data_IF_782568592472
#
_entry.id   IF_782568592472
#
_cell.length_a   1.000
_cell.length_b   1.000
_cell.length_c   1.000
_cell.angle_alpha   90.00
_cell.angle_beta   90.00
_cell.angle_gamma   90.00
#
_symmetry.space_group_name_H-M   'P 1'
#
loop_
_entity.id
_entity.type
_entity.pdbx_description
1 polymer ?
#
# COMPACT_ATOMS: atom_id res chain seq x y z
N UNK A 1 7.18 -2.61 -7.35
CA UNK A 1 7.29 -1.17 -6.90
C UNK A 1 8.27 -0.19 -7.48
N UNK A 2 8.07 0.52 -7.00
CA UNK A 2 9.09 1.64 -7.86
C UNK A 2 8.82 3.09 -7.18
N UNK A 3 10.10 3.47 -6.76
CA UNK A 3 10.14 5.32 -6.01
C UNK A 3 10.45 5.86 -6.88
N UNK A 4 9.71 7.44 -6.90
CA UNK A 4 9.58 8.45 -7.14
C UNK A 4 9.15 9.32 -6.65
N UNK A 5 9.73 10.60 -6.45
CA UNK A 5 9.53 11.80 -6.11
C UNK A 5 9.03 11.59 -4.88
N UNK A 6 9.77 10.91 -4.02
CA UNK A 6 8.93 10.68 -2.83
C UNK A 6 8.03 10.08 -2.39
N UNK A 7 7.26 9.18 -3.59
CA UNK A 7 6.34 8.84 -3.91
C UNK A 7 7.03 7.16 -4.02
N UNK A 8 5.68 6.13 -3.50
CA UNK A 8 5.73 4.81 -4.38
C UNK A 8 4.85 4.38 -5.08
N UNK A 9 5.19 3.92 -5.92
CA UNK A 9 4.10 3.00 -7.01
C UNK A 9 4.09 1.81 -7.00
N UNK A 10 3.08 1.59 -7.33
CA UNK A 10 2.71 -0.11 -6.80
C UNK A 10 1.68 0.03 -8.12
N UNK A 11 2.56 -1.75 -8.94
CA UNK A 11 1.40 -2.23 -10.02
C UNK A 11 1.39 -3.45 -9.22
N UNK A 12 0.10 -4.08 -9.85
CA UNK A 12 -0.75 -4.77 -10.13
C UNK A 12 -0.99 -5.84 -10.86
N UNK A 13 -0.62 -7.16 -11.30
CA UNK A 13 -0.85 -8.39 -12.26
C UNK A 13 -2.27 -8.51 -12.57
N UNK A 14 -3.28 -8.58 -11.65
CA UNK A 14 -4.40 -8.65 -12.29
C UNK A 14 -5.01 -7.38 -11.79
N UNK A 15 -4.99 -6.21 -12.64
CA UNK A 15 -5.68 -4.95 -12.79
C UNK A 15 -5.89 -4.91 -14.23
N UNK A 16 -5.67 -5.37 -14.93
CA UNK A 16 -5.97 -5.50 -16.83
C UNK A 16 -6.93 -4.70 -17.10
N UNK A 17 -8.33 -5.10 -16.19
CA UNK A 17 -9.42 -3.84 -16.27
C UNK A 17 -9.68 -3.16 -15.33
N UNK A 18 -8.53 -2.49 -15.07
CA UNK A 18 -7.98 -1.15 -14.21
C UNK A 18 -8.93 -1.64 -11.98
N UNK A 19 -8.01 -0.72 -11.83
CA UNK A 19 -8.20 -0.27 -10.17
C UNK A 19 -9.54 0.66 -9.82
N UNK A 20 -9.95 0.33 -8.61
CA UNK A 20 -11.38 1.20 -8.04
C UNK A 20 -10.89 0.85 -6.81
N UNK A 21 -11.48 2.16 -6.08
CA UNK A 21 -11.79 2.68 -4.94
C UNK A 21 -13.31 2.89 -4.70
N UNK A 22 -13.67 1.74 -3.66
CA UNK A 22 -15.28 2.15 -3.40
C UNK A 22 -15.63 2.84 -2.05
N UNK A 23 -16.39 3.60 -2.43
CA UNK A 23 -16.91 4.76 -1.00
C UNK A 23 -16.11 5.49 -0.73
N UNK A 24 -15.41 6.13 -1.62
CA UNK A 24 -14.31 7.33 -1.18
C UNK A 24 -12.95 6.64 -1.82
N UNK A 25 -12.02 8.14 -1.13
CA UNK A 25 -10.72 7.77 -1.26
C UNK A 25 -10.08 6.78 -0.76
N UNK A 26 -8.74 6.06 -1.19
CA UNK A 26 -7.96 4.98 -0.92
C UNK A 26 -7.98 5.24 0.72
N UNK A 27 -7.51 3.99 1.31
CA UNK A 27 -7.09 3.92 2.40
C UNK A 27 -6.43 2.91 2.87
N UNK A 28 -6.57 2.34 4.45
CA UNK A 28 -5.33 1.56 4.75
C UNK A 28 -3.86 1.19 4.03
N UNK A 29 -3.21 2.06 3.69
CA UNK A 29 -2.24 2.48 3.34
C UNK A 29 -1.29 2.83 4.44
N UNK A 30 0.04 2.29 4.66
CA UNK A 30 0.93 3.19 5.52
C UNK A 30 2.29 2.70 4.64
N UNK A 31 3.50 3.61 5.00
CA UNK A 31 4.33 4.05 3.89
C UNK A 31 5.90 3.94 4.68
N UNK A 32 6.89 3.72 4.84
CA UNK A 32 7.97 4.18 5.51
C UNK A 32 9.49 4.03 5.11
N UNK A 33 10.03 5.23 5.94
CA UNK A 33 11.61 5.29 5.09
C UNK A 33 12.46 4.00 5.86
N UNK A 34 13.79 4.70 5.83
CA UNK A 34 14.99 3.44 6.05
C UNK A 34 14.75 3.24 7.80
N UNK A 35 14.03 4.14 8.35
CA UNK A 35 13.75 3.88 10.17
C UNK A 35 12.95 2.80 10.08
N UNK A 36 12.28 2.04 8.68
CA UNK A 36 11.55 1.01 9.09
C UNK A 36 9.89 1.31 10.09
N UNK A 37 9.53 2.98 10.21
CA UNK A 37 8.83 3.31 11.11
C UNK A 37 7.91 4.26 9.99
N UNK A 38 6.37 3.11 9.99
CA UNK A 38 5.42 3.42 9.17
C UNK A 38 4.26 4.11 9.74
N UNK A 39 3.94 5.10 8.73
CA UNK A 39 3.03 6.43 9.05
C UNK A 39 1.78 6.24 7.85
N UNK A 40 0.67 6.45 8.97
CA UNK A 40 -0.05 6.50 7.59
C UNK A 40 0.15 7.18 6.01
N UNK A 41 -0.56 6.64 4.92
CA UNK A 41 -0.13 7.07 3.43
C UNK A 41 -1.38 7.46 3.05
N UNK A 42 -1.21 8.32 2.39
CA UNK A 42 -2.10 9.20 0.87
C UNK A 42 -1.77 8.18 -0.32
N UNK A 43 -3.02 7.58 -0.59
CA UNK A 43 -2.50 6.74 -1.88
C UNK A 43 -3.98 7.23 -2.96
N UNK A 44 -3.38 7.35 -4.43
CA UNK A 44 -4.22 7.10 -5.40
C UNK A 44 -3.86 6.02 -6.60
N UNK A 45 -5.17 6.15 -7.44
CA UNK A 45 -5.32 5.42 -8.44
C UNK A 45 -4.57 6.30 -9.61
N UNK A 46 -3.39 5.74 -10.68
CA UNK A 46 -3.50 6.39 -11.52
C UNK A 46 -3.06 5.28 -12.67
N UNK A 47 -4.47 4.89 -13.66
CA UNK A 47 -4.16 4.22 -14.34
C UNK A 47 -4.50 2.60 -13.28
N UNK A 48 -3.27 1.85 -14.01
CA UNK A 48 -3.35 0.74 -13.08
C UNK A 48 -2.21 0.54 -12.02
N UNK A 49 -1.87 1.51 -11.74
CA UNK A 49 -1.32 1.42 -10.39
C UNK A 49 -1.60 2.07 -9.38
N UNK A 50 -0.89 2.22 -8.11
CA UNK A 50 -1.97 3.27 -6.79
C UNK A 50 0.04 3.86 -6.73
N UNK A 51 -0.36 5.16 -6.39
CA UNK A 51 0.67 6.02 -6.20
C UNK A 51 0.96 6.25 -4.68
N UNK A 52 1.57 6.03 -3.84
CA UNK A 52 1.42 6.40 -2.45
C UNK A 52 2.48 6.99 -1.74
N UNK A 53 1.97 8.22 -0.83
CA UNK A 53 2.89 8.68 -0.04
C UNK A 53 2.30 9.61 1.23
N UNK A 54 3.67 10.29 1.69
CA UNK A 54 3.49 11.07 3.16
C UNK A 54 4.47 12.14 2.84
N UNK A 55 4.17 13.15 3.22
CA UNK A 55 4.66 14.66 3.16
C UNK A 55 6.37 14.23 4.28
N UNK A 56 5.95 13.90 5.15
CA UNK A 56 6.78 13.11 6.58
C UNK A 56 8.19 12.47 6.14
N UNK A 57 7.53 11.52 5.06
CA UNK A 57 8.72 10.07 4.81
C UNK A 57 9.15 10.91 3.13
N UNK A 58 10.02 11.12 3.21
CA UNK A 58 10.83 12.11 2.49
C UNK A 58 11.36 10.97 1.05
N UNK A 59 11.89 9.45 1.56
CA UNK A 59 12.55 8.85 1.28
C UNK A 59 12.13 7.31 1.59
N UNK A 60 10.88 7.26 1.22
CA UNK A 60 10.39 5.83 1.23
C UNK A 60 10.89 4.71 0.77
N UNK A 61 11.20 3.57 1.63
CA UNK A 61 11.29 2.24 0.95
C UNK A 61 10.70 1.38 0.99
N UNK A 62 9.09 1.49 1.91
CA UNK A 62 8.53 0.38 2.02
C UNK A 62 6.98 1.00 2.34
N UNK A 63 6.00 -0.40 1.56
CA UNK A 63 4.53 -0.06 1.86
C UNK A 63 4.14 -1.10 2.41
N UNK A 64 2.92 -0.76 3.41
CA UNK A 64 1.64 -1.72 3.19
C UNK A 64 0.13 -1.45 3.23
N UNK A 65 -0.40 -2.33 3.21
CA UNK A 65 -2.20 -2.53 2.85
C UNK A 65 -2.77 -3.29 3.86
N UNK A 66 -3.30 -2.56 4.54
CA UNK A 66 -4.34 -3.02 5.10
C UNK A 66 -3.88 -4.11 6.40
N UNK A 67 -2.68 -3.86 6.73
CA UNK A 67 -1.69 -4.13 7.55
C UNK A 67 -2.07 -3.82 9.15
N UNK A 68 -3.27 -4.29 9.74
CA UNK A 68 -3.55 -4.01 11.01
C UNK A 68 -4.59 -4.89 11.25
N UNK A 69 -5.30 -4.96 12.60
CA UNK A 69 -5.90 -6.29 13.56
C UNK A 69 -7.65 -6.55 12.51
N UNK A 70 -8.08 -5.25 12.60
CA UNK A 70 -9.20 -5.53 11.86
C UNK A 70 -9.29 -4.27 10.88
N UNK A 71 -8.41 -4.57 9.60
CA UNK A 71 -8.57 -3.14 8.77
C UNK A 71 -9.95 -2.83 8.00
N UNK A 72 -10.22 -2.25 7.23
CA UNK A 72 -11.77 -1.63 6.38
C UNK A 72 -11.19 -1.11 4.85
N UNK A 73 -10.85 -2.34 4.38
CA UNK A 73 -10.02 -1.58 3.05
C UNK A 73 -11.35 -1.53 1.88
N UNK A 74 -10.96 -0.63 0.86
CA UNK A 74 -11.71 -0.54 -0.15
C UNK A 74 -10.92 -0.16 -1.41
N UNK A 75 -10.07 -0.97 -1.34
CA UNK A 75 -9.36 -1.30 -2.58
C UNK A 75 -9.72 -2.57 -3.69
N UNK A 76 -9.87 -2.33 -5.05
CA UNK A 76 -10.74 -3.44 -5.27
C UNK A 76 -10.26 -3.43 -7.12
N UNK A 77 -9.70 -4.32 -7.62
CA UNK A 77 -9.88 -4.45 -9.02
C UNK A 77 -11.16 -3.86 -9.91
N UNK A 78 -10.96 -3.67 -10.88
CA UNK A 78 -12.33 -3.04 -11.97
C UNK A 78 -13.89 -4.33 -11.89
N UNK A 79 -13.12 -5.77 -11.68
CA UNK A 79 -14.06 -6.81 -11.75
C UNK A 79 -14.07 -6.73 -10.30
N UNK A 80 -14.29 -6.17 -9.09
CA UNK A 80 -14.81 -6.17 -8.02
C UNK A 80 -14.27 -7.17 -6.91
N UNK A 81 -13.21 -7.63 -7.31
CA UNK A 81 -12.25 -8.21 -6.35
C UNK A 81 -11.21 -7.73 -5.04
N UNK A 82 -11.39 -7.64 -4.13
CA UNK A 82 -10.66 -7.25 -3.59
C UNK A 82 -9.37 -7.45 -3.16
N UNK A 83 -8.74 -6.53 -3.16
CA UNK A 83 -7.08 -6.70 -2.95
C UNK A 83 -6.94 -7.09 -1.78
N UNK A 84 -5.80 -8.14 -1.51
CA UNK A 84 -5.65 -8.93 -0.68
C UNK A 84 -4.60 -7.76 0.73
N UNK A 85 -4.16 -8.09 1.54
CA UNK A 85 -3.69 -7.20 2.17
C UNK A 85 -2.10 -7.68 1.97
N UNK A 86 -0.82 -6.79 1.77
CA UNK A 86 0.46 -7.12 1.41
C UNK A 86 1.22 -5.62 2.45
N UNK A 87 2.66 -6.45 1.61
CA UNK A 87 3.54 -5.53 2.22
C UNK A 87 4.75 -5.71 1.69
N UNK A 88 5.69 -4.38 1.12
CA UNK A 88 6.91 -4.37 0.50
C UNK A 88 8.32 -4.54 1.42
N UNK A 89 8.14 -4.13 2.29
CA UNK A 89 9.50 -4.54 3.34
C UNK A 89 9.41 -6.42 3.49
N UNK A 90 10.79 -6.65 3.44
CA UNK A 90 11.16 -7.73 3.82
C UNK A 90 11.77 -8.19 5.42
N UNK A 91 11.28 -7.02 6.48
CA UNK A 91 11.96 -6.84 7.46
C UNK A 91 11.20 -8.05 8.54
N UNK A 92 11.98 -8.73 9.42
CA UNK A 92 11.47 -9.36 9.98
C UNK A 92 9.73 -9.20 10.97
N UNK A 93 9.21 -9.79 10.92
CA UNK A 93 8.33 -9.82 11.85
C UNK A 93 8.20 -9.62 13.26
N UNK A 94 8.06 -8.86 14.13
CA UNK A 94 8.09 -9.54 15.78
C UNK A 94 7.69 -10.81 16.17
N UNK A 95 6.87 -11.51 15.60
CA UNK A 95 6.08 -12.45 15.33
C UNK A 95 6.50 -13.93 14.77
N UNK A 96 7.81 -13.59 13.84
CA UNK A 96 8.27 -14.40 13.14
C UNK A 96 8.98 -15.54 14.04
N UNK A 97 8.57 -16.93 13.98
CA UNK A 97 9.46 -18.07 14.52
C UNK A 97 9.30 -17.99 16.30
N UNK A 98 7.90 -17.07 16.72
CA UNK A 98 7.94 -17.28 17.97
C UNK A 98 6.46 -18.15 18.15
N UNK A 99 6.35 -19.37 17.48
CA UNK A 99 5.23 -20.56 17.48
C UNK A 99 6.29 -21.33 17.00
#
# INVERSE_FOLDING_TARGET
MKVENGRVRLRFDYAETGLIAQNGPLREFTIAGPDSVFHPAQARIEGNSVLVWNEQVTQPVAVRFAWRAIPNPNFYNAAGLPASPFRTDKWKLKTQGLL
#
